data_IF_432522754037
#
_entry.id   IF_432522754037
#
_cell.length_a   1.000
_cell.length_b   1.000
_cell.length_c   1.000
_cell.angle_alpha   90.00
_cell.angle_beta   90.00
_cell.angle_gamma   90.00
#
_symmetry.space_group_name_H-M   'P 1'
#
loop_
_entity.id
_entity.type
_entity.pdbx_description
1 polymer ?
#
# COMPACT_ATOMS: atom_id res chain seq x y z
N UNK A 1 -17.76 -15.51 51.25
CA UNK A 1 -17.36 -15.78 52.17
C UNK A 1 -18.09 -16.72 53.30
N UNK A 2 -17.28 -17.16 54.26
CA UNK A 2 -18.35 -17.84 55.50
C UNK A 2 -18.41 -17.05 56.54
N UNK A 3 -18.23 -16.39 56.59
CA UNK A 3 -18.45 -15.32 58.02
C UNK A 3 -18.47 -13.78 57.61
N UNK A 4 -19.25 -13.15 57.82
CA UNK A 4 -19.65 -11.34 57.23
C UNK A 4 -19.90 -10.89 58.84
N UNK A 5 -19.29 -9.55 58.29
CA UNK A 5 -18.97 -8.80 60.04
C UNK A 5 -20.65 -8.62 60.84
N UNK A 6 -21.45 -9.00 59.80
CA UNK A 6 -22.85 -9.12 60.87
C UNK A 6 -22.62 -10.45 61.41
N UNK A 7 -22.18 -11.28 61.35
CA UNK A 7 -21.74 -12.51 61.69
C UNK A 7 -20.76 -12.82 62.95
N UNK A 8 -19.68 -11.71 62.74
CA UNK A 8 -19.26 -11.79 63.81
C UNK A 8 -19.91 -10.09 64.86
N UNK A 9 -20.71 -9.36 64.61
CA UNK A 9 -21.22 -8.95 65.82
C UNK A 9 -22.07 -9.30 66.16
N UNK A 10 -22.68 -10.49 65.60
CA UNK A 10 -23.92 -11.36 66.81
C UNK A 10 -23.16 -12.09 67.32
N UNK A 11 -22.24 -12.62 67.15
CA UNK A 11 -21.09 -13.86 67.83
C UNK A 11 -21.33 -13.93 68.87
N UNK A 12 -21.96 -14.96 69.41
CA UNK A 12 -22.33 -14.95 70.58
C UNK A 12 -21.15 -16.30 71.64
N UNK A 13 -20.50 -16.05 73.15
CA UNK A 13 -19.55 -17.00 73.33
C UNK A 13 -20.60 -17.62 74.69
N UNK A 14 -20.06 -18.63 75.08
CA UNK A 14 -20.43 -19.46 76.50
C UNK A 14 -19.43 -19.02 77.61
N UNK A 15 -20.00 -18.14 78.62
CA UNK A 15 -18.70 -17.60 79.52
C UNK A 15 -18.43 -18.62 80.44
N UNK A 16 -17.33 -19.28 81.21
CA UNK A 16 -16.78 -19.94 81.67
C UNK A 16 -16.80 -19.67 83.15
N UNK A 17 -17.33 -19.70 84.30
CA UNK A 17 -17.02 -19.39 85.69
C UNK A 17 -16.09 -18.71 86.33
N UNK A 18 -14.78 -19.48 86.07
CA UNK A 18 -13.31 -18.89 86.28
C UNK A 18 -12.31 -19.03 85.02
N UNK A 19 -11.21 -17.40 85.60
CA UNK A 19 -10.35 -17.53 84.54
C UNK A 19 -11.00 -17.25 83.43
N UNK A 20 -12.05 -16.72 82.86
CA UNK A 20 -12.28 -16.53 81.04
C UNK A 20 -12.30 -14.83 80.98
N UNK A 21 -12.36 -14.64 80.07
CA UNK A 21 -12.11 -12.90 79.31
C UNK A 21 -12.70 -12.69 79.47
N UNK A 22 -13.08 -11.17 79.79
CA UNK A 22 -14.12 -9.91 79.88
C UNK A 22 -14.84 -9.79 78.80
N UNK A 23 -15.95 -9.78 78.83
CA UNK A 23 -17.25 -9.71 78.23
C UNK A 23 -17.19 -8.42 77.11
N UNK A 24 -17.33 -7.13 77.70
CA UNK A 24 -16.76 -6.10 77.48
C UNK A 24 -15.62 -6.01 76.71
N UNK A 25 -14.62 -6.61 76.73
CA UNK A 25 -13.04 -6.57 75.75
C UNK A 25 -13.68 -7.38 75.02
N UNK A 26 -14.22 -8.50 74.92
CA UNK A 26 -14.39 -9.20 73.29
C UNK A 26 -15.30 -8.73 72.93
N UNK A 27 -16.75 -8.03 72.92
CA UNK A 27 -17.69 -7.62 72.38
C UNK A 27 -16.92 -5.60 71.55
N UNK A 28 -16.11 -5.49 71.96
CA UNK A 28 -15.38 -4.42 71.59
C UNK A 28 -14.21 -4.75 70.40
N UNK A 29 -13.42 -5.66 70.98
CA UNK A 29 -12.86 -6.43 69.84
C UNK A 29 -13.37 -6.90 68.35
N UNK A 30 -14.81 -7.72 68.82
CA UNK A 30 -15.70 -8.35 67.72
C UNK A 30 -16.30 -6.80 66.72
N UNK A 31 -16.26 -6.22 67.51
CA UNK A 31 -16.42 -4.71 66.99
C UNK A 31 -16.02 -4.10 65.64
N UNK A 32 -14.53 -3.96 66.19
CA UNK A 32 -12.97 -3.52 65.28
C UNK A 32 -12.81 -4.61 64.57
N UNK A 33 -13.19 -6.13 64.72
CA UNK A 33 -12.74 -7.19 63.55
C UNK A 33 -13.97 -7.07 62.95
N UNK A 34 -15.61 -7.14 62.69
CA UNK A 34 -16.31 -6.63 62.37
C UNK A 34 -15.68 -4.88 61.08
N UNK A 35 -15.82 -4.31 61.84
CA UNK A 35 -15.31 -3.33 60.80
C UNK A 35 -14.10 -2.96 59.87
N UNK A 36 -13.26 -3.89 60.14
CA UNK A 36 -12.07 -3.78 59.83
C UNK A 36 -12.27 -5.06 58.49
N UNK A 37 -12.83 -5.95 58.68
CA UNK A 37 -13.79 -6.75 57.45
C UNK A 37 -14.64 -6.44 56.52
N UNK A 38 -15.52 -5.37 57.08
CA UNK A 38 -16.67 -4.85 56.09
C UNK A 38 -15.33 -3.59 55.24
N UNK A 39 -14.17 -2.90 55.69
CA UNK A 39 -13.56 -1.92 55.14
C UNK A 39 -13.12 -3.03 53.89
N UNK A 40 -12.13 -4.29 54.04
CA UNK A 40 -11.58 -5.24 53.25
C UNK A 40 -12.56 -5.74 52.25
N UNK A 41 -14.06 -5.87 52.62
CA UNK A 41 -14.97 -6.16 51.62
C UNK A 41 -15.13 -5.36 50.68
N UNK A 42 -15.07 -4.20 51.29
CA UNK A 42 -15.83 -2.67 50.12
C UNK A 42 -14.01 -2.73 49.40
N UNK A 43 -12.79 -2.61 49.74
CA UNK A 43 -11.69 -2.25 49.14
C UNK A 43 -11.60 -3.91 48.07
N UNK A 44 -11.97 -4.78 48.24
CA UNK A 44 -11.75 -6.15 47.63
C UNK A 44 -12.71 -6.32 46.36
N UNK A 45 -13.80 -5.34 46.69
CA UNK A 45 -15.29 -5.31 45.92
C UNK A 45 -14.77 -4.17 44.24
N UNK A 46 -14.24 -3.02 45.38
CA UNK A 46 -13.54 -1.85 44.48
C UNK A 46 -12.54 -2.88 43.37
N UNK A 47 -11.47 -3.49 43.84
CA UNK A 47 -10.28 -3.69 43.45
C UNK A 47 -10.70 -4.78 42.25
N UNK A 48 -11.61 -5.50 42.51
CA UNK A 48 -12.29 -6.89 41.34
C UNK A 48 -12.68 -5.51 40.17
N UNK A 49 -13.75 -4.55 40.65
CA UNK A 49 -14.53 -3.95 39.38
C UNK A 49 -13.24 -3.22 39.15
N UNK A 50 -11.96 -2.45 39.25
CA UNK A 50 -11.08 -2.22 38.74
C UNK A 50 -10.17 -3.09 37.30
N UNK A 51 -9.97 -4.24 38.24
CA UNK A 51 -9.81 -4.99 37.62
C UNK A 51 -10.26 -5.83 36.04
N UNK A 52 -11.53 -5.92 36.52
CA UNK A 52 -12.08 -6.38 35.75
C UNK A 52 -12.46 -5.26 34.22
N UNK A 53 -12.74 -3.70 34.74
CA UNK A 53 -12.33 -2.71 33.44
C UNK A 53 -11.10 -3.07 33.27
N UNK A 54 -9.63 -2.82 33.62
CA UNK A 54 -8.43 -2.95 33.16
C UNK A 54 -8.46 -3.86 32.55
N UNK A 55 -8.75 -5.50 32.54
CA UNK A 55 -8.97 -6.41 31.84
C UNK A 55 -9.50 -5.92 30.31
N UNK A 56 -10.86 -5.57 30.32
CA UNK A 56 -11.60 -5.27 29.32
C UNK A 56 -10.92 -4.77 28.39
N UNK A 57 -9.85 -3.24 28.56
CA UNK A 57 -9.39 -2.82 28.24
C UNK A 57 -8.12 -3.05 27.97
N UNK A 58 -7.50 -3.94 28.34
CA UNK A 58 -6.53 -4.59 27.88
C UNK A 58 -6.89 -5.46 26.46
N UNK A 59 -7.92 -6.19 26.43
CA UNK A 59 -8.83 -7.23 25.46
C UNK A 59 -9.18 -6.21 24.49
N UNK A 60 -9.29 -4.86 24.35
CA UNK A 60 -10.08 -4.19 23.63
C UNK A 60 -8.65 -3.94 23.09
N UNK A 61 -7.04 -3.23 23.69
CA UNK A 61 -6.21 -3.17 22.89
C UNK A 61 -5.77 -3.85 22.07
N UNK A 62 -5.82 -5.16 22.10
CA UNK A 62 -5.13 -5.88 21.67
C UNK A 62 -5.44 -6.60 20.47
N UNK A 63 -7.20 -6.60 21.01
CA UNK A 63 -7.63 -6.63 19.21
C UNK A 63 -7.28 -5.40 18.30
N UNK A 64 -7.38 -4.39 18.68
CA UNK A 64 -6.75 -2.75 18.28
C UNK A 64 -5.59 -3.68 17.19
N UNK A 65 -4.55 -3.87 18.41
CA UNK A 65 -3.57 -4.00 17.63
C UNK A 65 -3.29 -4.87 16.75
N UNK A 66 -4.11 -6.28 16.78
CA UNK A 66 -3.84 -7.37 15.97
C UNK A 66 -4.87 -6.64 14.58
N UNK A 67 -5.84 -5.99 14.62
CA UNK A 67 -6.38 -5.21 13.62
C UNK A 67 -5.13 -4.25 12.86
N UNK A 68 -4.72 -3.22 13.56
CA UNK A 68 -3.63 -2.21 13.35
C UNK A 68 -2.74 -3.24 12.44
N UNK A 69 -2.47 -4.41 12.84
CA UNK A 69 -0.94 -5.29 12.04
C UNK A 69 -1.44 -5.83 11.02
N UNK A 70 -3.13 -6.36 10.68
CA UNK A 70 -3.35 -7.09 9.58
C UNK A 70 -3.46 -5.63 8.58
N UNK A 71 -4.36 -4.32 9.12
CA UNK A 71 -4.09 -3.41 8.14
C UNK A 71 -2.62 -3.18 8.00
N UNK A 72 -1.88 -2.70 8.10
CA UNK A 72 -0.61 -2.53 8.17
C UNK A 72 0.24 -3.49 7.17
N UNK A 73 -0.28 -5.48 7.26
CA UNK A 73 0.43 -5.84 6.01
C UNK A 73 -0.31 -6.20 5.04
N UNK A 74 -2.14 -5.74 5.01
CA UNK A 74 -2.33 -5.41 3.70
C UNK A 74 -1.85 -4.32 2.89
N UNK A 75 -1.78 -2.90 3.60
CA UNK A 75 -1.25 -1.97 2.69
C UNK A 75 0.20 -2.56 2.39
N UNK A 76 1.20 -3.02 3.27
CA UNK A 76 2.53 -3.26 2.65
C UNK A 76 2.00 -4.34 1.24
N UNK A 77 1.28 -5.30 1.33
CA UNK A 77 0.78 -6.09 0.25
C UNK A 77 0.43 -5.26 -0.88
N UNK A 78 -0.52 -4.26 -0.81
CA UNK A 78 -0.96 -3.58 -2.04
C UNK A 78 0.17 -3.05 -2.80
N UNK A 79 0.63 -1.84 -1.83
CA UNK A 79 2.23 -1.27 -2.12
C UNK A 79 2.89 -1.98 -3.24
N UNK A 80 3.19 -2.77 -2.45
CA UNK A 80 4.43 -4.20 -3.42
C UNK A 80 3.90 -4.30 -4.79
N UNK A 81 2.62 -5.02 -4.72
CA UNK A 81 1.80 -5.30 -6.04
C UNK A 81 1.63 -3.92 -6.70
N UNK A 82 1.31 -2.65 -5.88
CA UNK A 82 1.31 -1.69 -7.12
C UNK A 82 2.75 -1.76 -7.88
N UNK A 83 4.00 -1.29 -7.21
CA UNK A 83 4.96 -1.27 -7.16
C UNK A 83 5.42 -2.25 -8.47
N UNK A 84 5.06 -3.55 -7.89
CA UNK A 84 5.14 -4.44 -9.63
C UNK A 84 4.87 -4.23 -10.27
N UNK A 85 3.68 -3.73 -11.12
CA UNK A 85 2.68 -3.31 -11.60
C UNK A 85 3.35 -2.29 -12.36
N UNK A 86 3.37 -1.10 -11.75
CA UNK A 86 3.80 0.09 -12.30
C UNK A 86 5.32 -0.35 -12.82
N UNK A 87 6.43 -1.45 -12.47
CA UNK A 87 7.40 -1.77 -13.17
C UNK A 87 7.32 -2.31 -14.64
N UNK A 88 6.16 -3.22 -14.24
CA UNK A 88 5.95 -3.91 -15.68
C UNK A 88 5.52 -3.02 -16.54
N UNK A 89 4.52 -1.96 -16.44
CA UNK A 89 3.79 -1.17 -17.07
C UNK A 89 4.91 -0.47 -17.71
N UNK A 90 5.87 0.34 -16.87
CA UNK A 90 7.36 0.79 -17.63
C UNK A 90 8.10 0.13 -18.52
N UNK A 91 8.12 -1.15 -18.49
CA UNK A 91 8.96 -1.87 -19.31
C UNK A 91 8.53 -2.24 -20.43
N UNK A 92 7.03 -2.44 -19.92
CA UNK A 92 6.18 -2.37 -21.61
C UNK A 92 6.14 -1.17 -22.46
N UNK A 93 6.13 0.24 -21.23
CA UNK A 93 6.16 1.15 -22.62
C UNK A 93 7.17 1.39 -23.35
N UNK A 94 8.62 1.23 -22.19
CA UNK A 94 9.67 1.04 -22.97
C UNK A 94 10.33 0.76 -24.11
N UNK A 95 9.87 -0.80 -24.21
CA UNK A 95 9.23 -1.78 -25.42
C UNK A 95 8.55 -1.02 -26.39
N UNK A 96 7.58 -1.06 -26.21
CA UNK A 96 6.50 -0.23 -27.33
C UNK A 96 7.36 1.02 -27.75
N UNK A 97 7.79 2.06 -27.19
CA UNK A 97 8.49 2.66 -27.40
C UNK A 97 10.04 2.49 -28.39
N UNK A 98 10.88 1.45 -27.98
CA UNK A 98 11.56 1.45 -28.98
C UNK A 98 11.02 0.82 -29.95
N UNK A 99 10.14 -0.12 -30.33
CA UNK A 99 9.38 -1.01 -31.47
C UNK A 99 8.81 0.21 -32.35
N UNK A 100 8.30 1.27 -31.78
CA UNK A 100 7.98 2.02 -32.62
C UNK A 100 9.31 3.26 -33.35
N UNK A 101 9.93 3.24 -32.83
CA UNK A 101 11.07 3.97 -33.36
C UNK A 101 11.79 3.01 -34.12
N UNK A 102 12.15 1.80 -33.66
CA UNK A 102 12.51 0.89 -35.23
C UNK A 102 11.73 0.89 -36.37
N UNK A 103 10.61 0.93 -36.34
CA UNK A 103 9.58 1.16 -37.28
C UNK A 103 9.36 2.49 -37.94
N UNK A 104 10.02 3.69 -37.09
CA UNK A 104 9.80 4.38 -37.68
C UNK A 104 11.27 4.93 -38.76
N UNK A 105 12.62 4.42 -38.23
CA UNK A 105 13.47 5.16 -38.29
C UNK A 105 13.07 3.68 -40.04
N UNK A 106 13.43 2.46 -39.92
CA UNK A 106 13.37 1.53 -41.10
C UNK A 106 12.00 1.60 -41.94
N UNK A 107 11.30 2.73 -41.92
CA UNK A 107 10.35 3.74 -42.83
C UNK A 107 11.00 4.79 -43.46
N UNK A 108 11.54 5.58 -42.53
CA UNK A 108 12.76 6.59 -43.36
C UNK A 108 13.67 6.25 -44.19
N UNK A 109 14.46 5.02 -43.84
CA UNK A 109 15.31 4.61 -44.63
C UNK A 109 15.03 3.58 -46.38
N UNK A 110 13.49 3.21 -45.94
CA UNK A 110 12.56 2.18 -46.91
C UNK A 110 12.52 4.03 -48.30
N UNK A 111 12.06 4.99 -47.76
CA UNK A 111 12.06 6.33 -48.14
C UNK A 111 12.68 6.97 -48.88
N UNK A 112 14.15 6.74 -47.98
CA UNK A 112 15.59 7.57 -48.89
C UNK A 112 15.73 6.66 -49.96
N UNK A 113 15.70 5.12 -49.96
CA UNK A 113 16.21 4.43 -50.74
C UNK A 113 15.12 4.94 -51.90
N UNK A 114 14.05 4.74 -51.96
CA UNK A 114 13.14 5.63 -52.59
C UNK A 114 13.11 6.53 -53.60
N UNK A 115 13.25 7.64 -52.80
CA UNK A 115 13.93 9.15 -53.51
C UNK A 115 15.18 9.24 -53.94
N UNK A 116 16.08 8.68 -53.84
CA UNK A 116 16.96 8.34 -54.18
C UNK A 116 17.34 7.94 -55.58
N UNK A 117 16.72 6.65 -56.13
CA UNK A 117 16.00 6.21 -57.18
C UNK A 117 15.17 6.58 -57.81
N UNK A 118 14.63 7.33 -57.48
CA UNK A 118 13.83 8.34 -58.24
C UNK A 118 14.57 9.76 -58.74
N UNK A 119 15.62 10.25 -57.58
CA UNK A 119 16.34 11.28 -58.32
C UNK A 119 17.59 10.51 -59.22
N UNK A 120 17.79 9.32 -59.35
CA UNK A 120 18.75 8.97 -60.10
C UNK A 120 18.00 8.64 -61.58
N UNK A 121 16.49 7.98 -61.34
CA UNK A 121 15.61 8.39 -62.71
C UNK A 121 15.40 9.29 -63.79
N UNK A 122 15.23 10.57 -62.65
CA UNK A 122 15.19 11.89 -63.08
C UNK A 122 16.44 12.47 -63.60
N UNK A 123 17.88 12.17 -63.67
CA UNK A 123 18.82 11.91 -64.01
C UNK A 123 19.03 12.12 -64.87
N UNK A 124 18.52 10.55 -65.31
CA UNK A 124 18.47 9.75 -66.60
C UNK A 124 17.81 10.21 -67.59
N UNK A 125 16.23 10.88 -67.42
CA UNK A 125 15.47 11.04 -68.15
C UNK A 125 15.51 12.42 -68.82
N UNK A 126 16.99 13.43 -67.73
CA UNK A 126 17.36 14.96 -68.24
C UNK A 126 18.29 14.26 -69.20
N UNK A 127 19.05 13.35 -69.10
CA UNK A 127 20.63 13.21 -69.68
C UNK A 127 19.54 12.82 -71.39
N UNK A 128 18.86 11.90 -70.99
CA UNK A 128 17.98 11.20 -72.86
C UNK A 128 17.48 12.64 -73.52
N UNK A 129 16.76 13.43 -72.62
CA UNK A 129 15.57 14.49 -72.63
C UNK A 129 16.74 16.10 -73.47
N UNK A 130 18.16 16.09 -73.33
CA UNK A 130 18.87 16.81 -73.53
C UNK A 130 19.57 16.36 -75.12
N UNK A 131 19.85 15.29 -75.01
CA UNK A 131 20.33 14.48 -76.24
C UNK A 131 19.54 14.36 -77.46
N UNK A 132 19.09 13.52 -77.24
CA UNK A 132 17.02 14.13 -78.24
C UNK A 132 16.78 15.06 -78.73
N UNK A 133 16.28 15.97 -77.72
CA UNK A 133 16.51 17.80 -77.99
C UNK A 133 17.49 18.09 -78.82
N UNK A 134 19.07 17.80 -78.76
CA UNK A 134 20.30 18.37 -79.50
C UNK A 134 20.18 17.72 -80.90
N UNK A 135 19.57 16.11 -81.10
CA UNK A 135 19.43 15.85 -82.07
C UNK A 135 18.55 16.52 -83.51
N UNK A 136 17.20 16.60 -82.56
CA UNK A 136 16.07 17.36 -83.04
C UNK A 136 16.93 18.30 -83.95
N UNK A 137 17.58 19.68 -82.87
CA UNK A 137 18.28 20.78 -83.16
C UNK A 137 19.22 20.49 -84.37
N UNK A 138 20.01 19.86 -84.38
CA UNK A 138 21.09 19.09 -85.83
C UNK A 138 19.96 18.69 -86.69
N UNK A 139 19.36 18.01 -86.45
CA UNK A 139 18.40 17.64 -87.56
C UNK A 139 17.94 19.26 -88.57
N UNK A 140 17.18 19.32 -87.83
CA UNK A 140 16.51 20.92 -88.31
C UNK A 140 17.85 21.72 -89.06
N UNK A 141 18.57 22.17 -88.37
CA UNK A 141 19.69 22.86 -89.00
C UNK A 141 20.22 22.48 -90.22
N UNK A 142 20.62 20.86 -90.10
CA UNK A 142 21.01 20.60 -91.16
C UNK A 142 19.88 20.70 -92.52
N UNK A 143 18.81 20.59 -92.31
CA UNK A 143 17.82 20.79 -93.30
C UNK A 143 17.18 22.54 -93.48
N UNK A 144 17.47 23.03 -93.26
CA UNK A 144 17.64 24.44 -93.18
C UNK A 144 19.11 24.96 -94.36
N UNK A 145 20.49 24.03 -93.92
CA UNK A 145 21.72 24.38 -94.58
C UNK A 145 21.32 23.85 -95.98
N UNK A 146 20.98 22.92 -95.78
CA UNK A 146 20.24 21.89 -97.67
C UNK A 146 19.22 22.93 -98.39
N UNK A 147 18.41 23.60 -97.90
CA UNK A 147 18.07 24.94 -98.51
C UNK A 147 18.52 26.10 -99.05
N UNK A 148 19.60 26.28 -98.58
CA UNK A 148 20.68 27.73 -99.09
C UNK A 148 21.78 27.07 -100.19
N UNK A 149 21.49 25.69 -100.76
CA UNK A 149 22.68 25.70 -102.09
C UNK A 149 21.24 25.60 -102.89
#
# INVERSE_FOLDING_TARGET
MKITPVDIQQQQFKGKMFGGLDAEEVDGYLQAVAGELEELIRENNDLKERLNRHANQVAEMEAREVQLRETMLAAQRVTEEMKANAQKEAQLLISEAELKGERVVAEAERRLVELTNQIQELRREKVQFESGFKALLDTYYKLLALKDE
#
